data_IF_917578440282
#
_entry.id   IF_917578440282
#
_cell.length_a   1.000
_cell.length_b   1.000
_cell.length_c   1.000
_cell.angle_alpha   90.00
_cell.angle_beta   90.00
_cell.angle_gamma   90.00
#
_symmetry.space_group_name_H-M   'P 1'
#
loop_
_entity.id
_entity.type
_entity.pdbx_description
1 polymer ?
#
# COMPACT_ATOMS: atom_id res chain seq x y z
N UNK A 1 11.09 25.46 -0.22
CA UNK A 1 10.56 24.34 -0.47
C UNK A 1 11.55 23.24 -0.98
N UNK A 2 12.15 23.74 -1.94
CA UNK A 2 12.76 22.54 -2.66
C UNK A 2 13.63 21.70 -1.73
N UNK A 3 14.89 22.49 -1.02
CA UNK A 3 15.91 22.52 0.29
C UNK A 3 14.83 21.14 0.57
N UNK A 4 13.27 21.64 1.43
CA UNK A 4 13.29 20.76 2.36
C UNK A 4 12.53 19.67 1.72
N UNK A 5 12.12 19.22 0.68
CA UNK A 5 11.64 18.44 -0.27
C UNK A 5 13.28 17.60 -0.23
N UNK A 6 14.31 17.58 -0.58
CA UNK A 6 15.51 16.85 -0.55
C UNK A 6 16.30 16.63 0.65
N UNK A 7 15.94 17.37 1.90
CA UNK A 7 15.95 16.66 2.94
C UNK A 7 15.26 15.66 3.53
N UNK A 8 13.79 16.02 2.98
CA UNK A 8 12.92 14.43 3.95
C UNK A 8 13.32 13.42 2.91
N UNK A 9 13.61 13.93 1.22
CA UNK A 9 13.72 12.40 0.59
C UNK A 9 14.86 12.05 1.27
N UNK A 10 15.93 12.29 1.29
CA UNK A 10 17.24 11.90 1.98
C UNK A 10 17.37 11.24 3.58
N UNK A 11 16.64 12.05 4.30
CA UNK A 11 16.30 10.75 5.54
C UNK A 11 15.34 9.63 5.56
N UNK A 12 14.58 9.92 4.69
CA UNK A 12 13.66 9.21 4.21
C UNK A 12 14.32 7.83 3.74
N UNK A 13 15.06 8.26 2.76
CA UNK A 13 16.06 7.06 2.26
C UNK A 13 17.21 6.39 3.04
N UNK A 14 18.02 7.63 4.07
CA UNK A 14 18.99 6.79 4.89
C UNK A 14 18.15 6.11 6.30
N UNK A 15 16.45 6.36 7.02
CA UNK A 15 15.66 4.97 7.52
C UNK A 15 15.64 3.32 6.51
N UNK A 16 15.48 3.78 5.23
CA UNK A 16 15.23 2.82 4.84
C UNK A 16 16.64 2.04 4.49
N UNK A 17 17.95 2.74 4.41
CA UNK A 17 18.96 2.05 4.14
C UNK A 17 19.01 1.05 5.72
N UNK A 18 18.99 1.88 7.33
CA UNK A 18 18.88 1.49 8.06
C UNK A 18 18.74 0.35 8.42
N UNK A 19 17.40 0.34 7.81
CA UNK A 19 15.82 -1.20 7.85
C UNK A 19 16.54 -2.04 7.51
N UNK A 20 17.45 -1.93 6.18
CA UNK A 20 18.17 -3.02 5.11
C UNK A 20 19.10 -3.62 6.35
N UNK A 21 19.59 -3.00 6.53
CA UNK A 21 20.56 -3.66 8.07
C UNK A 21 20.26 -4.49 8.99
N UNK A 22 19.14 -4.13 9.55
CA UNK A 22 18.54 -4.94 10.39
C UNK A 22 17.53 -6.33 10.38
N UNK A 23 17.29 -6.20 8.94
CA UNK A 23 16.75 -7.70 8.61
C UNK A 23 17.80 -8.98 8.71
N UNK A 24 18.96 -9.34 9.02
CA UNK A 24 19.21 -10.17 8.77
C UNK A 24 19.69 -11.53 9.40
N UNK A 25 18.80 -11.34 10.86
CA UNK A 25 18.18 -12.50 12.11
C UNK A 25 17.23 -13.21 11.39
N UNK A 26 16.64 -12.92 10.29
CA UNK A 26 15.14 -13.31 10.64
C UNK A 26 15.18 -14.74 9.32
N UNK A 27 15.58 -15.86 10.31
CA UNK A 27 15.47 -17.42 9.58
C UNK A 27 13.85 -17.81 8.43
N UNK A 28 13.34 -16.67 7.92
CA UNK A 28 11.94 -17.29 7.31
C UNK A 28 12.55 -16.85 5.89
N UNK A 29 11.47 -17.14 4.94
CA UNK A 29 11.71 -17.41 3.67
C UNK A 29 12.17 -16.23 2.72
N UNK A 30 12.88 -16.45 1.64
CA UNK A 30 13.55 -15.76 0.86
C UNK A 30 13.00 -14.14 0.38
N UNK A 31 11.44 -14.58 0.58
CA UNK A 31 10.62 -13.17 0.23
C UNK A 31 11.43 -11.85 1.51
N UNK A 32 11.11 -12.66 2.61
CA UNK A 32 11.37 -11.71 4.06
C UNK A 32 12.70 -11.15 3.80
N UNK A 33 13.95 -11.36 2.80
CA UNK A 33 15.10 -10.68 2.74
C UNK A 33 15.39 -9.38 1.99
N UNK A 34 13.59 -9.38 1.65
CA UNK A 34 13.60 -8.60 0.39
C UNK A 34 13.09 -6.85 1.52
N UNK A 35 14.42 -6.17 1.60
CA UNK A 35 13.57 -5.14 2.31
C UNK A 35 12.46 -4.50 1.64
N UNK A 36 11.25 -3.51 2.24
CA UNK A 36 10.02 -2.87 1.73
C UNK A 36 9.22 -4.02 1.34
N UNK A 37 9.28 -5.42 1.51
CA UNK A 37 8.52 -6.42 0.60
C UNK A 37 6.83 -6.14 0.98
N UNK A 38 7.43 -6.02 2.10
CA UNK A 38 5.62 -5.76 3.31
C UNK A 38 4.91 -4.42 2.98
N UNK A 39 5.53 -3.23 2.95
CA UNK A 39 5.41 -2.22 2.31
C UNK A 39 4.82 -2.09 0.67
N UNK A 40 5.32 -2.70 0.01
CA UNK A 40 5.06 -2.80 -1.61
C UNK A 40 3.83 -3.82 -1.51
N UNK A 41 3.67 -4.95 -0.61
CA UNK A 41 2.81 -6.14 -0.88
C UNK A 41 1.55 -5.32 -0.18
N UNK A 42 1.39 -4.41 0.71
CA UNK A 42 0.28 -4.10 1.49
C UNK A 42 -0.11 -3.03 0.68
N UNK A 43 0.63 -2.08 -0.18
CA UNK A 43 0.18 -1.46 -1.12
C UNK A 43 -0.31 -2.12 -2.26
N UNK A 44 0.02 -2.84 -2.69
CA UNK A 44 -0.52 -3.33 -3.81
C UNK A 44 -1.78 -4.16 -3.32
N UNK A 45 -1.75 -4.90 -2.47
CA UNK A 45 -3.33 -5.21 -1.89
C UNK A 45 -4.13 -4.20 -1.19
N UNK A 46 -3.82 -3.30 -1.22
CA UNK A 46 -4.51 -1.98 -1.04
C UNK A 46 -5.30 -1.61 -1.97
N UNK A 47 -4.18 -1.49 -2.97
CA UNK A 47 -4.80 -0.95 -4.99
C UNK A 47 -5.70 -2.05 -5.31
N UNK A 48 -5.56 -2.95 -5.23
CA UNK A 48 -6.22 -4.58 -5.14
C UNK A 48 -7.95 -4.80 -4.98
N UNK A 49 -7.45 -4.59 -3.49
CA UNK A 49 -8.78 -4.28 -3.18
C UNK A 49 -9.99 -2.70 -3.05
N UNK A 50 -8.76 -1.18 -3.98
CA UNK A 50 -9.79 -0.60 -4.54
C UNK A 50 -10.31 -0.88 -5.90
N UNK A 51 -9.51 -1.89 -6.98
CA UNK A 51 -10.01 -2.68 -8.39
C UNK A 51 -11.39 -3.37 -7.62
N UNK A 52 -10.98 -4.43 -7.37
CA UNK A 52 -12.53 -5.07 -6.56
C UNK A 52 -13.58 -4.38 -6.59
N UNK A 53 -13.70 -3.44 -5.43
CA UNK A 53 -14.42 -2.80 -5.00
C UNK A 53 -15.47 -1.98 -6.00
N UNK A 54 -14.16 -1.68 -6.74
CA UNK A 54 -14.88 -1.02 -8.14
C UNK A 54 -15.41 -1.95 -9.18
N UNK A 55 -15.03 -2.92 -9.93
CA UNK A 55 -15.66 -4.06 -10.24
C UNK A 55 -16.68 -4.46 -9.79
N UNK A 56 -17.27 -5.10 -8.23
CA UNK A 56 -18.23 -5.30 -7.71
C UNK A 56 -18.97 -4.26 -7.68
N UNK A 57 -18.90 -3.04 -7.47
CA UNK A 57 -19.84 -2.10 -7.41
C UNK A 57 -20.43 -1.78 -9.24
N UNK A 58 -19.82 -2.00 -9.76
CA UNK A 58 -20.15 -2.14 -11.60
C UNK A 58 -20.98 -3.29 -11.71
N UNK A 59 -20.38 -4.48 -11.41
CA UNK A 59 -21.45 -5.81 -11.27
C UNK A 59 -23.02 -5.65 -10.43
N UNK A 60 -23.23 -4.17 -9.94
CA UNK A 60 -24.54 -4.54 -9.78
C UNK A 60 -24.73 -4.40 -8.14
N UNK A 61 -23.32 -4.75 -7.43
CA UNK A 61 -23.77 -4.67 -5.74
C UNK A 61 -24.22 -3.28 -5.49
N UNK A 62 -24.16 -2.33 -6.10
CA UNK A 62 -24.33 -1.11 -5.87
C UNK A 62 -26.21 -0.66 -5.64
N UNK A 63 -26.89 -0.59 -4.86
CA UNK A 63 -28.51 -0.63 -4.65
C UNK A 63 -28.37 0.97 -5.41
N UNK A 64 -29.61 0.57 -6.43
CA UNK A 64 -30.00 1.85 -7.21
C UNK A 64 -30.50 2.94 -6.32
N UNK A 65 -30.13 4.04 -6.22
CA UNK A 65 -30.58 5.25 -5.49
C UNK A 65 -32.09 5.71 -5.34
N UNK A 66 -32.57 5.45 -6.64
CA UNK A 66 -33.99 5.40 -6.56
C UNK A 66 -34.98 4.44 -5.44
N UNK A 67 -34.37 3.61 -4.64
CA UNK A 67 -34.88 3.03 -3.16
C UNK A 67 -35.59 3.45 -2.83
N UNK A 68 -35.30 4.78 -2.25
CA UNK A 68 -35.82 5.79 -1.18
C UNK A 68 -37.12 6.85 -1.58
N UNK A 69 -37.19 7.14 -2.97
CA UNK A 69 -37.88 8.24 -4.04
C UNK A 69 -39.33 7.02 -4.21
N UNK A 70 -39.19 5.78 -3.97
CA UNK A 70 -40.56 4.81 -3.80
C UNK A 70 -41.72 4.70 -2.75
N UNK A 71 -41.35 5.29 -1.92
CA UNK A 71 -42.24 5.03 -0.59
C UNK A 71 -42.83 6.47 -0.47
#
# INVERSE_FOLDING_TARGET
>A
MKRIVWLAAVAGFSMIYFEMKGFHEIEAGWWLKIPGFFIIFGFLGCLLLLIVAKVLGRAGLLQDEDYYERS
#
